data_IF_496051464404
#
_entry.id   IF_496051464404
#
_cell.length_a   1.000
_cell.length_b   1.000
_cell.length_c   1.000
_cell.angle_alpha   90.00
_cell.angle_beta   90.00
_cell.angle_gamma   90.00
#
_symmetry.space_group_name_H-M   'P 1'
#
loop_
_entity.id
_entity.type
_entity.pdbx_description
1 polymer ?
#
# COMPACT_ATOMS: atom_id res chain seq x y z
N UNK A 1 12.37 -6.64 15.48
CA UNK A 1 10.98 -7.10 14.88
C UNK A 1 10.86 -6.34 13.87
N UNK A 2 11.38 -6.72 12.49
CA UNK A 2 11.07 -5.53 11.22
C UNK A 2 9.44 -5.73 10.94
N UNK A 3 8.81 -4.44 10.70
CA UNK A 3 7.62 -4.48 10.90
C UNK A 3 7.23 -4.75 9.24
N UNK A 4 5.87 -5.28 8.43
CA UNK A 4 5.71 -5.39 7.29
C UNK A 4 5.91 -4.41 6.19
N UNK A 5 5.34 -2.91 7.00
CA UNK A 5 5.65 -1.78 6.58
C UNK A 5 7.28 -1.60 5.55
N UNK A 6 8.23 -2.00 6.14
CA UNK A 6 9.29 -1.57 6.06
C UNK A 6 10.01 -3.08 4.42
N UNK A 7 9.05 -4.09 4.70
CA UNK A 7 9.52 -5.03 2.94
C UNK A 7 8.30 -4.27 2.07
N UNK A 8 7.37 -3.71 2.79
CA UNK A 8 6.18 -3.19 1.17
C UNK A 8 7.22 -1.49 0.62
N UNK A 9 7.84 -1.16 1.40
CA UNK A 9 8.31 0.34 1.29
C UNK A 9 9.31 0.09 0.52
N UNK A 10 10.37 -1.40 0.90
CA UNK A 10 11.45 -1.63 -0.01
C UNK A 10 11.18 -2.53 -1.05
N UNK A 11 10.06 -3.25 -1.65
CA UNK A 11 9.14 -4.04 -2.26
C UNK A 11 8.94 -2.58 -3.41
N UNK A 12 8.35 -1.35 -3.22
CA UNK A 12 8.41 -0.06 -3.90
C UNK A 12 9.35 0.55 -4.18
N UNK A 13 10.10 0.69 -3.38
CA UNK A 13 11.55 0.98 -4.01
C UNK A 13 11.73 0.49 -5.11
N UNK A 14 12.16 -0.90 -5.21
CA UNK A 14 12.70 -1.96 -6.36
C UNK A 14 11.74 -1.96 -7.46
N UNK A 15 10.44 -2.01 -7.14
CA UNK A 15 9.46 -2.47 -8.25
C UNK A 15 8.51 -1.06 -7.70
N UNK A 16 8.22 0.07 -8.57
CA UNK A 16 7.70 1.72 -8.16
C UNK A 16 6.40 1.07 -8.71
N UNK A 17 6.00 0.51 -9.85
CA UNK A 17 4.76 -0.39 -10.62
C UNK A 17 3.54 -1.07 -9.86
N UNK A 18 4.36 -1.46 -8.50
CA UNK A 18 3.61 -2.51 -7.81
C UNK A 18 2.71 -2.38 -7.01
N UNK A 19 1.50 -2.28 -7.86
CA UNK A 19 0.22 -1.86 -7.24
C UNK A 19 -0.07 -2.54 -5.64
N UNK A 20 0.36 -3.78 -5.84
CA UNK A 20 -0.09 -4.81 -4.24
C UNK A 20 0.52 -4.60 -3.42
N UNK A 21 1.55 -4.32 -3.56
CA UNK A 21 2.78 -3.88 -2.48
C UNK A 21 2.25 -2.53 -1.96
N UNK A 22 1.41 -1.40 -2.70
CA UNK A 22 1.15 0.09 -2.03
C UNK A 22 -0.61 -0.81 -1.16
N UNK A 23 -1.00 -1.36 -2.02
CA UNK A 23 -2.27 -1.70 -1.13
C UNK A 23 -1.97 -2.90 0.05
N UNK A 24 -1.05 -3.67 0.36
CA UNK A 24 -0.73 -4.37 1.27
C UNK A 24 -0.14 -2.66 2.60
N UNK A 25 0.79 -2.06 1.77
CA UNK A 25 1.64 -1.26 2.65
C UNK A 25 0.33 -0.15 3.16
N UNK A 26 -0.84 -0.11 2.00
CA UNK A 26 -2.09 0.87 3.03
C UNK A 26 -2.54 -0.04 4.27
N UNK A 27 -2.87 -0.96 4.17
CA UNK A 27 -3.40 -1.99 4.93
C UNK A 27 -2.45 -2.23 6.01
N UNK A 28 -1.34 -2.40 6.07
CA UNK A 28 -0.29 -2.32 7.36
C UNK A 28 -0.15 -0.86 8.14
N UNK A 29 -0.07 0.22 7.61
CA UNK A 29 -0.54 1.45 8.02
C UNK A 29 -1.87 1.90 8.46
N UNK A 30 -3.27 1.15 7.97
CA UNK A 30 -4.17 1.34 8.54
C UNK A 30 -4.13 0.71 9.93
N UNK A 31 -3.48 -0.55 10.41
CA UNK A 31 -3.72 -1.09 11.69
C UNK A 31 -2.78 -0.88 12.47
N UNK A 32 -2.12 0.64 11.74
CA UNK A 32 -0.85 1.17 13.17
C UNK A 32 -1.16 2.45 13.56
N UNK A 33 -2.72 2.97 12.95
CA UNK A 33 -3.75 3.96 12.69
C UNK A 33 -2.68 5.75 12.39
N UNK A 34 -1.94 4.95 11.46
CA UNK A 34 -1.26 5.87 10.03
C UNK A 34 -2.27 6.12 9.03
N UNK A 35 -3.74 6.42 9.06
CA UNK A 35 -4.51 7.01 8.10
C UNK A 35 -3.81 7.21 6.82
N UNK A 36 -3.47 8.54 6.84
CA UNK A 36 -2.57 9.31 6.35
C UNK A 36 -2.09 8.76 5.58
N UNK A 37 -1.11 8.10 5.92
CA UNK A 37 -0.13 7.36 4.81
C UNK A 37 -0.52 6.11 4.30
N UNK A 38 -1.16 5.24 4.93
CA UNK A 38 -2.28 4.50 4.28
C UNK A 38 -3.03 5.06 3.53
N UNK A 39 -3.74 6.19 3.21
CA UNK A 39 -4.75 6.39 2.37
C UNK A 39 -4.20 7.26 1.08
N UNK A 40 -3.16 7.76 1.09
CA UNK A 40 -1.78 7.39 -0.12
C UNK A 40 -1.38 6.36 -0.83
N UNK A 41 -1.09 5.38 0.17
CA UNK A 41 -1.11 4.25 -0.42
C UNK A 41 -1.81 3.16 -0.99
N UNK A 42 -3.19 3.52 -0.97
CA UNK A 42 -4.20 3.08 -1.71
C UNK A 42 -3.95 3.91 -2.73
N UNK A 43 -4.26 5.44 -2.85
CA UNK A 43 -4.34 6.03 -4.21
C UNK A 43 -3.16 5.86 -5.19
N UNK A 44 -1.92 5.25 -4.66
CA UNK A 44 -1.23 5.14 -5.18
C UNK A 44 -1.40 3.64 -6.51
N UNK A 45 -1.92 3.13 -5.20
CA UNK A 45 -2.05 1.38 -5.81
C UNK A 45 -3.17 1.55 -6.83
N UNK A 46 -4.59 2.39 -6.44
CA UNK A 46 -5.48 2.77 -7.42
C UNK A 46 -4.95 3.42 -9.25
N UNK A 47 -4.03 4.36 -8.54
CA UNK A 47 -3.40 4.83 -10.23
C UNK A 47 -3.11 3.67 -10.28
N UNK A 48 -2.37 3.10 -10.06
CA UNK A 48 -1.59 1.34 -11.18
C UNK A 48 -2.15 0.55 -11.29
N UNK A 49 -3.61 0.49 -10.66
CA UNK A 49 -4.50 -0.57 -11.02
C UNK A 49 -5.94 -0.65 -10.38
N UNK A 50 -6.48 0.70 -11.59
CA UNK A 50 -7.99 1.52 -11.11
C UNK A 50 -8.76 0.14 -11.00
N UNK A 51 -8.87 -0.91 -11.31
CA UNK A 51 -9.67 -2.08 -11.94
C UNK A 51 -9.75 -2.86 -10.65
N UNK A 52 -8.54 -2.59 -9.28
CA UNK A 52 -8.54 -3.78 -8.21
C UNK A 52 -9.59 -3.16 -7.12
N UNK A 53 -10.88 -3.98 -7.69
CA UNK A 53 -12.02 -4.00 -6.49
C UNK A 53 -11.29 -3.94 -4.84
N UNK A 54 -10.31 -4.72 -4.79
CA UNK A 54 -9.91 -4.72 -3.21
C UNK A 54 -9.24 -3.03 -2.61
N UNK A 55 -8.72 -2.21 -3.34
CA UNK A 55 -8.56 -0.98 -3.09
C UNK A 55 -9.65 0.27 -2.80
N UNK A 56 -10.85 -0.71 -3.55
CA UNK A 56 -11.93 0.60 -3.23
C UNK A 56 -12.70 -0.02 -2.00
N UNK A 57 -12.50 -1.40 -1.32
CA UNK A 57 -13.24 -2.01 -0.23
C UNK A 57 -12.26 -1.54 1.11
N UNK A 58 -10.84 -0.84 1.29
CA UNK A 58 -9.99 -0.41 1.70
C UNK A 58 -10.19 0.83 2.37
#
# INVERSE_FOLDING_TARGET
MVSAIKFYEKAIQLKPDYSEAFTNLGIALNKTGDFATALDSFKQALVLSPDNVEILMS
#
